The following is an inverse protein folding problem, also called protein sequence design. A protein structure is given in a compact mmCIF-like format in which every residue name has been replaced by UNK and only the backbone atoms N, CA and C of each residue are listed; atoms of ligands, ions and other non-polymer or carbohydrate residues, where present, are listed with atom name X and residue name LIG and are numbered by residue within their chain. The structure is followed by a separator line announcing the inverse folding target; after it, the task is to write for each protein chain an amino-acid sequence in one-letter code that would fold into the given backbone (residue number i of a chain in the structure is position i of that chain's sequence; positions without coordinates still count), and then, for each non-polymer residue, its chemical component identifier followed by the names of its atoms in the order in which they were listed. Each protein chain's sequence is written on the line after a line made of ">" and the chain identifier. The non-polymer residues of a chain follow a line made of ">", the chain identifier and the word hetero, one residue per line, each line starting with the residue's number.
data_IF_940409313431
#
_entry.id   IF_940409313431
#
_cell.length_a   1.000
_cell.length_b   1.000
_cell.length_c   1.000
_cell.angle_alpha   90.00
_cell.angle_beta   90.00
_cell.angle_gamma   90.00
#
_symmetry.space_group_name_H-M   'P 1'
#
loop_
_entity.id
_entity.type
_entity.pdbx_description
1 polymer ?
#
# COMPACT_ATOMS: atom_id res chain seq x y z
N UNK A 1 -6.30 -30.48 -0.08
CA UNK A 1 -5.12 -29.88 -0.45
C UNK A 1 -5.54 -29.41 -2.11
N UNK A 2 -6.19 -30.22 -3.05
CA UNK A 2 -6.72 -29.99 -3.78
C UNK A 2 -7.52 -28.56 -4.29
N UNK A 3 -8.78 -28.28 -3.03
CA UNK A 3 -9.73 -26.74 -3.40
C UNK A 3 -7.93 -25.60 -3.30
N UNK A 4 -7.14 -25.85 -1.98
CA UNK A 4 -6.37 -25.01 -2.05
C UNK A 4 -5.69 -24.71 -3.70
N UNK A 5 -5.29 -25.53 -4.27
CA UNK A 5 -4.66 -25.40 -5.32
C UNK A 5 -5.34 -24.55 -6.50
N UNK A 6 -6.92 -25.27 -7.02
CA UNK A 6 -7.93 -24.70 -7.97
C UNK A 6 -7.96 -23.41 -7.09
N UNK A 7 -8.33 -22.75 -6.00
CA UNK A 7 -8.41 -21.75 -5.64
C UNK A 7 -7.30 -20.82 -6.16
N UNK A 8 -6.12 -21.48 -5.57
CA UNK A 8 -4.48 -20.27 -6.41
C UNK A 8 -4.75 -20.17 -7.55
N UNK A 9 -5.16 -21.22 -8.56
CA UNK A 9 -4.71 -20.96 -9.96
C UNK A 9 -6.31 -20.16 -10.66
N UNK A 10 -6.77 -20.45 -10.01
CA UNK A 10 -8.35 -19.45 -10.13
C UNK A 10 -8.50 -18.35 -9.88
N UNK A 11 -7.25 -17.76 -8.85
CA UNK A 11 -7.21 -16.40 -8.64
C UNK A 11 -5.76 -15.74 -8.28
N UNK A 12 -5.07 -16.30 -9.40
CA UNK A 12 -3.42 -16.16 -9.29
C UNK A 12 -3.37 -14.50 -9.32
N UNK A 13 -4.11 -14.34 -10.20
CA UNK A 13 -3.59 -12.51 -10.57
C UNK A 13 -3.88 -11.69 -9.16
N UNK A 14 -5.00 -11.79 -8.39
CA UNK A 14 -5.76 -11.18 -7.42
C UNK A 14 -4.69 -11.79 -5.90
N UNK A 15 -3.75 -13.04 -6.06
CA UNK A 15 -2.91 -13.35 -5.39
C UNK A 15 -1.97 -12.69 -5.43
N UNK A 16 -1.26 -12.87 -6.29
CA UNK A 16 0.06 -12.42 -6.85
C UNK A 16 0.07 -10.57 -6.61
N UNK A 17 -0.75 -9.92 -6.86
CA UNK A 17 -1.15 -8.83 -6.81
C UNK A 17 -1.09 -8.29 -5.48
N UNK A 18 -1.84 -8.63 -4.44
CA UNK A 18 -2.17 -8.30 -3.06
C UNK A 18 -0.43 -8.91 -2.34
N UNK A 19 0.06 -9.62 -2.76
CA UNK A 19 1.12 -10.15 -1.99
C UNK A 19 2.09 -9.33 -2.60
N UNK A 20 2.26 -8.64 -3.75
CA UNK A 20 2.94 -7.31 -3.84
C UNK A 20 2.47 -5.95 -3.43
N UNK A 21 1.37 -5.84 -3.20
CA UNK A 21 1.23 -4.68 -2.56
C UNK A 21 1.11 -5.02 -0.87
N UNK A 22 0.62 -6.21 -0.51
CA UNK A 22 1.23 -6.38 0.48
C UNK A 22 2.73 -6.05 1.57
N UNK A 23 3.96 -7.33 0.70
CA UNK A 23 5.08 -6.58 0.63
C UNK A 23 5.72 -5.67 0.64
N UNK A 24 5.27 -4.47 -0.31
CA UNK A 24 6.05 -3.36 -1.08
C UNK A 24 4.90 -1.87 0.37
N UNK A 25 3.94 -1.88 0.47
CA UNK A 25 3.22 -1.36 1.28
C UNK A 25 3.27 -1.66 2.73
N UNK A 26 3.32 -2.72 3.07
CA UNK A 26 3.43 -2.84 4.93
C UNK A 26 4.79 -2.63 4.88
N UNK A 27 5.86 -3.22 4.17
CA UNK A 27 7.22 -3.04 4.32
C UNK A 27 7.20 -1.00 4.89
N UNK A 28 6.93 -0.48 3.52
CA UNK A 28 7.25 1.08 3.74
C UNK A 28 6.50 2.07 4.61
N UNK A 29 5.49 1.28 4.53
CA UNK A 29 4.63 2.07 6.04
C UNK A 29 5.12 1.52 7.57
N UNK A 30 5.65 0.31 7.66
CA UNK A 30 6.40 -0.01 8.69
C UNK A 30 7.58 1.12 9.07
N UNK A 31 8.68 1.11 7.36
CA UNK A 31 9.60 1.79 7.47
C UNK A 31 9.86 3.46 7.70
N UNK A 32 8.46 3.70 7.52
CA UNK A 32 8.05 5.53 7.44
C UNK A 32 7.77 5.65 9.65
N UNK A 33 7.28 4.15 9.94
CA UNK A 33 6.89 4.51 11.61
C UNK A 33 8.35 4.22 12.20
N UNK A 34 9.29 3.48 11.75
CA UNK A 34 10.06 2.98 12.89
C UNK A 34 11.28 4.44 12.13
N UNK A 35 11.34 4.86 11.11
CA UNK A 35 12.11 6.22 11.09
C UNK A 35 11.81 7.36 10.25
N UNK A 36 10.57 7.96 11.14
CA UNK A 36 9.81 8.80 10.88
C UNK A 36 10.61 10.22 10.71
N UNK A 37 11.69 10.99 11.16
CA UNK A 37 12.56 11.63 11.38
C UNK A 37 13.16 11.86 10.07
N UNK A 38 13.76 10.64 9.58
CA UNK A 38 14.34 10.62 8.59
C UNK A 38 13.73 10.82 7.22
N UNK A 39 12.71 10.39 7.30
CA UNK A 39 11.22 10.60 5.98
C UNK A 39 10.74 11.79 6.28
N UNK A 40 10.24 12.07 7.37
CA UNK A 40 10.20 13.47 7.55
C UNK A 40 11.56 14.92 6.75
N UNK A 41 12.74 14.28 7.33
CA UNK A 41 13.88 15.59 6.43
C UNK A 41 14.05 14.82 5.17
N UNK A 42 13.86 13.84 4.74
CA UNK A 42 13.30 13.65 3.22
C UNK A 42 12.91 14.27 2.63
N UNK A 43 11.46 14.55 3.00
CA UNK A 43 10.28 14.64 1.99
C UNK A 43 10.19 16.26 2.13
N UNK A 44 10.75 16.66 2.77
CA UNK A 44 10.79 18.28 3.33
C UNK A 44 11.94 18.77 2.21
N UNK A 45 13.18 17.94 1.76
CA UNK A 45 14.05 18.31 0.90
C UNK A 45 13.97 18.06 -0.74
N UNK A 46 13.03 17.18 -0.63
CA UNK A 46 12.66 17.32 -1.88
C UNK A 46 11.27 17.88 -2.15
N UNK A 47 10.30 18.17 -1.56
CA UNK A 47 9.45 19.15 -1.75
C UNK A 47 9.68 20.81 -1.08
N UNK A 48 11.49 21.15 -1.31
CA UNK A 48 11.48 22.68 -0.39
C UNK A 48 11.01 23.43 -1.62
N UNK A 49 11.18 23.49 -2.83
CA UNK A 49 10.89 24.71 -3.67
C UNK A 49 9.68 23.96 -4.42
N UNK A 50 8.68 23.57 -3.70
CA UNK A 50 7.39 23.69 -4.31
C UNK A 50 6.32 24.25 -3.49
N UNK A 51 5.11 24.18 -4.01
CA UNK A 51 3.87 24.76 -3.45
C UNK A 51 3.38 23.58 -1.94
N UNK A 52 4.16 22.58 -1.99
CA UNK A 52 3.81 21.36 -0.86
C UNK A 52 4.60 21.74 0.28
N UNK A 53 5.72 22.16 0.16
CA UNK A 53 6.81 22.20 1.19
C UNK A 53 6.28 22.32 2.63
N UNK A 54 5.16 23.34 2.82
CA UNK A 54 4.61 23.65 4.64
C UNK A 54 3.61 22.27 4.64
N UNK A 55 2.86 21.19 3.69
CA UNK A 55 2.14 20.03 4.06
C UNK A 55 2.72 18.82 3.87
N UNK A 56 4.25 18.60 3.22
CA UNK A 56 4.41 17.68 3.56
C UNK A 56 4.74 16.87 4.02
N UNK A 57 4.96 16.71 5.31
CA UNK A 57 4.83 15.70 6.38
C UNK A 57 3.91 15.37 6.76
N UNK A 58 2.35 16.28 6.49
CA UNK A 58 1.45 16.15 6.71
C UNK A 58 0.95 14.89 5.75
N UNK A 59 1.18 14.78 4.39
CA UNK A 59 0.91 14.47 3.31
C UNK A 59 1.88 12.68 3.41
N UNK A 60 3.02 12.97 3.80
CA UNK A 60 3.69 11.75 4.57
C UNK A 60 3.28 10.77 5.30
N UNK A 61 2.45 11.79 6.35
CA UNK A 61 1.48 11.00 7.16
C UNK A 61 0.61 10.16 6.61
N UNK A 62 -0.19 11.04 6.01
CA UNK A 62 -1.55 10.54 5.31
C UNK A 62 -1.47 9.09 4.34
N UNK A 63 -0.13 9.08 3.60
CA UNK A 63 0.42 8.00 2.54
C UNK A 63 0.79 7.15 3.69
N UNK A 64 1.70 6.93 5.00
CA UNK A 64 2.27 6.22 5.59
C UNK A 64 0.72 5.38 6.05
N UNK A 65 -0.05 5.89 6.66
CA UNK A 65 -1.51 5.32 6.91
C UNK A 65 -2.28 4.49 6.22
N UNK A 66 -2.20 5.12 5.10
CA UNK A 66 -2.73 4.42 3.86
C UNK A 66 -2.09 3.43 2.82
N UNK A 67 -0.92 3.30 3.44
CA UNK A 67 0.06 2.33 2.81
C UNK A 67 -0.21 0.67 3.89
N UNK A 68 -0.04 1.43 5.09
CA UNK A 68 -0.53 0.63 6.38
C UNK A 68 -1.62 -0.35 6.13
N UNK A 69 -2.83 0.22 5.86
CA UNK A 69 -4.27 -0.05 5.25
C UNK A 69 -4.37 -0.86 4.32
N UNK A 70 -3.92 -0.76 3.29
CA UNK A 70 -3.22 -1.42 1.81
C UNK A 70 -2.76 -2.53 2.43
N UNK A 71 -1.77 -2.44 3.02
CA UNK A 71 -1.11 -4.20 3.71
C UNK A 71 -1.70 -4.66 4.52
N UNK A 72 -2.62 -3.98 5.48
CA UNK A 72 -3.18 -4.99 5.87
C UNK A 72 -4.65 -5.68 5.55
N UNK A 73 -5.21 -4.87 4.38
CA UNK A 73 -6.01 -5.28 3.68
C UNK A 73 -5.69 -6.07 2.53
N UNK A 74 -4.41 -6.22 1.97
CA UNK A 74 -3.89 -7.30 1.26
C UNK A 74 -3.92 -8.37 2.47
N UNK A 75 -3.63 -8.71 3.52
CA UNK A 75 -3.40 -9.70 4.12
C UNK A 75 -4.37 -10.26 4.41
N UNK A 76 -5.84 -9.66 4.64
CA UNK A 76 -7.10 -10.01 5.06
C UNK A 76 -7.92 -10.95 3.66
N UNK A 77 -7.40 -9.96 2.32
CA UNK A 77 -7.58 -10.37 1.14
C UNK A 77 -7.43 -11.34 0.63
N UNK A 78 -6.18 -11.55 0.86
CA UNK A 78 -5.15 -12.94 0.25
C UNK A 78 -6.14 -13.97 1.53
N UNK A 79 -6.19 -14.13 2.58
CA UNK A 79 -6.68 -15.19 3.53
C UNK A 79 -7.91 -15.60 2.86
N UNK A 80 -9.00 -14.50 2.39
CA UNK A 80 -10.24 -14.84 2.62
C UNK A 80 -10.94 -15.01 0.75
N UNK A 81 -9.39 -14.49 0.25
CA UNK A 81 -9.94 -15.84 -1.30
C UNK A 81 -9.33 -17.35 -1.25
N UNK A 82 -8.48 -17.41 -0.39
CA UNK A 82 -7.95 -18.97 0.55
C UNK A 82 -8.87 -19.37 0.79
N UNK A 83 -9.57 -18.78 1.80
CA UNK A 83 -10.59 -19.72 2.67
C UNK A 83 -11.88 -19.66 1.89
N UNK A 84 -12.53 -18.63 1.27
CA UNK A 84 -14.10 -18.50 0.73
C UNK A 84 -14.21 -17.90 -0.51
N UNK A 85 -13.16 -18.01 -1.26
CA UNK A 85 -13.23 -17.61 -2.76
C UNK A 85 -13.66 -16.18 -2.87
N UNK A 86 -13.50 -15.07 -1.98
CA UNK A 86 -14.23 -14.12 -1.78
C UNK A 86 -13.07 -12.54 -1.97
N UNK A 87 -12.91 -11.96 -2.93
CA UNK A 87 -12.84 -10.96 -2.94
C UNK A 87 -12.51 -9.16 -2.81
N UNK A 88 -13.74 -9.24 -1.88
CA UNK A 88 -14.04 -8.03 -1.49
C UNK A 88 -12.93 -7.33 -0.55
N UNK A 89 -12.44 -7.69 0.20
CA UNK A 89 -11.17 -7.32 0.79
C UNK A 89 -10.08 -6.90 -0.09
N UNK A 90 -9.74 -7.77 -0.71
CA UNK A 90 -8.70 -8.07 -2.01
C UNK A 90 -8.87 -6.17 -2.70
N UNK A 91 -9.93 -6.43 -3.36
CA UNK A 91 -10.45 -5.14 -4.07
C UNK A 91 -10.55 -4.23 -3.41
N UNK A 92 -10.71 -3.67 -2.14
CA UNK A 92 -10.57 -2.49 -1.14
C UNK A 92 -9.20 -2.17 -0.92
N UNK A 93 -7.88 -3.08 -0.43
CA UNK A 93 -6.91 -3.14 -0.78
C UNK A 93 -6.56 -2.15 -1.88
N UNK A 94 -6.66 -3.16 -3.21
CA UNK A 94 -6.33 -2.02 -4.36
C UNK A 94 -7.27 -1.04 -4.94
N UNK A 95 -7.98 -0.57 -4.34
CA UNK A 95 -8.65 0.47 -4.38
C UNK A 95 -7.52 1.58 -3.54
N UNK A 96 -7.53 1.54 -2.12
CA UNK A 96 -6.36 1.98 -1.55
C UNK A 96 -4.91 2.40 -2.07
N UNK A 97 -4.87 1.15 -2.58
CA UNK A 97 -3.03 1.20 -3.29
C UNK A 97 -2.81 2.16 -4.38
N UNK A 98 -4.28 2.05 -5.30
CA UNK A 98 -4.29 2.53 -6.25
C UNK A 98 -4.02 4.27 -6.20
N UNK A 99 -4.86 4.44 -5.54
CA UNK A 99 -5.02 5.96 -4.38
C UNK A 99 -3.60 6.09 -4.00
N UNK A 100 -2.88 5.15 -3.95
CA UNK A 100 -1.58 5.98 -2.53
C UNK A 100 -0.67 6.06 -4.01
N UNK A 101 -0.46 4.76 -4.90
CA UNK A 101 0.71 4.80 -5.91
C UNK A 101 0.30 6.13 -6.70
N UNK A 102 -0.88 6.56 -7.31
CA UNK A 102 -1.24 7.82 -8.05
C UNK A 102 -0.84 9.07 -7.02
N UNK A 103 -1.35 9.10 -5.55
CA UNK A 103 -0.36 10.47 -4.89
C UNK A 103 1.18 10.48 -4.83
N UNK A 104 2.04 9.04 -4.71
CA UNK A 104 2.91 9.08 -4.91
C UNK A 104 3.68 9.45 -6.94
N UNK A 105 3.20 8.92 -7.04
CA UNK A 105 3.60 9.47 -8.42
C UNK A 105 3.14 10.73 -9.01
N UNK A 106 2.13 11.89 -8.45
CA UNK A 106 2.12 13.03 -8.65
C UNK A 106 3.41 13.47 -7.53
N UNK A 107 3.60 13.12 -6.59
CA UNK A 107 4.25 13.77 -5.72
C UNK A 107 5.70 13.73 -7.05
N UNK A 108 6.32 12.77 -7.58
CA UNK A 108 7.76 12.65 -8.01
C UNK A 108 7.36 13.84 -9.60
N UNK A 109 6.37 14.33 -9.57
CA UNK A 109 6.02 15.01 -10.81
C UNK A 109 5.65 16.90 -10.78
N UNK A 110 5.96 17.03 -9.22
CA UNK A 110 5.56 18.47 -8.79
C UNK A 110 7.22 18.99 -8.80
#
# INVERSE_FOLDING_TARGET
>A
MEYLIQTSFKFAAELLVLAFILITFLQSGIDKLTDWNGNVAYIKSVFAKTFLANISTFLLAIIAFAEMLAGILSLIGIYQILANQDTFYGFLALIVAAKVLLALLFGQRV
#
